data_IF_282478208472
#
_entry.id   IF_282478208472
#
_cell.length_a   1.000
_cell.length_b   1.000
_cell.length_c   1.000
_cell.angle_alpha   90.00
_cell.angle_beta   90.00
_cell.angle_gamma   90.00
#
_symmetry.space_group_name_H-M   'P 1'
#
loop_
_entity.id
_entity.type
_entity.pdbx_description
1 polymer ?
#
# COMPACT_ATOMS: atom_id res chain seq x y z
N UNK A 1 -15.02 -11.62 -7.85
CA UNK A 1 -14.40 -12.90 -7.35
C UNK A 1 -13.41 -13.55 -8.51
N UNK A 2 -12.91 -14.59 -8.70
CA UNK A 2 -11.65 -15.19 -8.93
C UNK A 2 -12.34 -14.63 -10.75
N UNK A 3 -13.23 -14.90 -11.30
CA UNK A 3 -13.79 -14.27 -12.17
C UNK A 3 -13.54 -13.16 -13.17
N UNK A 4 -13.87 -11.94 -11.94
CA UNK A 4 -13.47 -10.38 -12.50
C UNK A 4 -12.10 -10.48 -12.31
N UNK A 5 -11.06 -10.94 -11.37
CA UNK A 5 -9.78 -11.37 -11.27
C UNK A 5 -8.74 -11.55 -12.53
N UNK A 6 -9.82 -12.63 -13.11
CA UNK A 6 -9.03 -13.09 -13.96
C UNK A 6 -9.27 -12.46 -15.37
N UNK A 7 -10.36 -11.89 -15.54
CA UNK A 7 -10.78 -10.48 -16.42
C UNK A 7 -9.56 -9.65 -16.66
N UNK A 8 -9.58 -8.85 -15.26
CA UNK A 8 -8.53 -8.09 -15.63
C UNK A 8 -7.08 -8.30 -15.25
N UNK A 9 -6.74 -9.67 -15.02
CA UNK A 9 -5.31 -10.53 -15.36
C UNK A 9 -5.12 -10.34 -16.91
N UNK A 10 -6.09 -10.92 -17.65
CA UNK A 10 -6.06 -11.37 -19.13
C UNK A 10 -6.20 -9.96 -19.72
N UNK A 11 -7.22 -9.05 -18.89
CA UNK A 11 -6.99 -7.46 -19.77
C UNK A 11 -5.36 -7.12 -19.95
N UNK A 12 -4.58 -7.26 -18.80
CA UNK A 12 -3.29 -6.57 -18.07
C UNK A 12 -1.81 -7.08 -18.98
N UNK A 13 -2.06 -8.62 -19.25
CA UNK A 13 -1.61 -9.62 -20.38
C UNK A 13 -1.92 -9.30 -21.98
N UNK A 14 -2.99 -8.38 -22.08
CA UNK A 14 -3.00 -8.18 -23.68
C UNK A 14 -2.13 -7.15 -24.73
N UNK A 15 -1.95 -5.97 -24.01
CA UNK A 15 -0.88 -4.91 -24.51
C UNK A 15 0.44 -5.27 -24.12
N UNK A 16 1.83 -4.85 -24.74
CA UNK A 16 2.75 -4.38 -24.49
C UNK A 16 2.43 -3.14 -23.55
N UNK A 17 2.69 -3.25 -22.33
CA UNK A 17 2.49 -2.28 -21.34
C UNK A 17 3.96 -0.87 -21.53
N UNK A 18 4.04 -0.03 -21.48
CA UNK A 18 4.97 1.11 -21.53
C UNK A 18 6.35 0.75 -21.04
N UNK A 19 7.09 -0.08 -21.34
CA UNK A 19 8.05 -0.09 -20.54
C UNK A 19 8.74 0.87 -19.23
N UNK A 20 8.60 2.27 -19.80
CA UNK A 20 8.79 3.52 -19.16
C UNK A 20 7.83 3.41 -18.26
N UNK A 21 6.67 2.68 -17.73
CA UNK A 21 5.73 2.81 -16.42
C UNK A 21 5.80 1.61 -15.43
N UNK A 22 5.93 1.87 -14.38
CA UNK A 22 6.01 0.84 -13.20
C UNK A 22 4.39 0.67 -13.26
N UNK A 23 4.06 -0.49 -13.50
CA UNK A 23 2.14 -1.00 -13.16
C UNK A 23 2.58 -1.32 -11.99
N UNK A 24 1.51 -0.86 -11.01
CA UNK A 24 1.29 -1.73 -9.65
C UNK A 24 -0.41 -1.97 -9.39
N UNK A 25 -0.55 -3.22 -8.53
CA UNK A 25 -2.13 -3.70 -8.58
C UNK A 25 -2.41 -3.28 -7.00
N UNK A 26 -3.17 -2.90 -6.39
CA UNK A 26 -3.48 -3.17 -5.10
C UNK A 26 -4.42 -4.69 -4.47
N UNK A 27 -4.22 -5.46 -4.05
CA UNK A 27 -4.91 -6.80 -4.26
C UNK A 27 -5.57 -6.61 -2.63
N UNK A 28 -6.86 -7.73 -2.64
CA UNK A 28 -7.80 -7.86 -1.63
C UNK A 28 -6.63 -9.53 -1.19
N UNK A 29 -6.60 -9.09 0.73
CA UNK A 29 -5.27 -10.10 1.12
C UNK A 29 -5.44 -11.46 0.54
N UNK A 30 -6.58 -11.96 0.72
CA UNK A 30 -7.17 -13.15 0.44
C UNK A 30 -6.88 -13.84 -0.88
N UNK A 31 -6.49 -12.96 -1.78
CA UNK A 31 -6.42 -13.37 -3.34
C UNK A 31 -4.70 -12.94 -3.53
N UNK A 32 -3.42 -12.47 -2.69
CA UNK A 32 -2.68 -11.81 -3.47
C UNK A 32 -1.65 -13.19 -3.53
N UNK A 33 -1.35 -14.24 -3.02
CA UNK A 33 -0.60 -15.45 -3.68
C UNK A 33 -1.18 -16.06 -4.96
N UNK A 34 -2.92 -15.68 -5.30
CA UNK A 34 -3.74 -16.46 -6.66
C UNK A 34 -2.92 -15.08 -7.77
N UNK A 35 -3.42 -14.00 -7.50
CA UNK A 35 -2.80 -12.96 -8.36
C UNK A 35 -1.46 -12.74 -9.02
N UNK A 36 -0.48 -12.94 -7.34
CA UNK A 36 1.19 -12.78 -7.96
C UNK A 36 1.65 -13.90 -8.68
N UNK A 37 0.76 -14.95 -8.52
CA UNK A 37 1.31 -16.27 -9.22
C UNK A 37 0.51 -16.42 -10.57
N UNK A 38 -0.13 -15.36 -11.25
CA UNK A 38 -1.07 -15.32 -12.07
C UNK A 38 -0.41 -14.30 -12.93
N UNK A 39 0.20 -13.05 -12.27
CA UNK A 39 0.54 -12.03 -13.02
C UNK A 39 2.07 -12.73 -13.36
N UNK A 40 2.49 -11.40 -14.97
CA UNK A 40 4.42 -11.34 -15.06
C UNK A 40 4.89 -10.52 -14.07
N UNK A 41 5.82 -10.66 -14.00
CA UNK A 41 6.93 -10.36 -12.57
C UNK A 41 6.99 -8.65 -12.96
N UNK A 42 6.91 -8.17 -14.30
CA UNK A 42 7.09 -6.99 -14.44
C UNK A 42 5.53 -5.81 -14.03
N UNK A 43 4.70 -6.60 -13.81
CA UNK A 43 3.71 -6.26 -12.39
C UNK A 43 3.64 -6.32 -11.16
N UNK A 44 3.92 -4.96 -10.48
CA UNK A 44 3.92 -5.51 -9.23
C UNK A 44 3.02 -5.56 -8.60
N UNK A 45 2.50 -6.51 -7.63
CA UNK A 45 1.66 -6.71 -6.55
C UNK A 45 1.46 -6.18 -4.96
N UNK A 46 0.53 -5.34 -4.71
CA UNK A 46 0.34 -4.46 -3.23
C UNK A 46 -1.14 -5.71 -2.77
N UNK A 47 -0.24 -5.61 -1.38
CA UNK A 47 -1.42 -5.68 -0.18
C UNK A 47 -2.05 -4.85 -0.08
N UNK A 48 -3.37 -4.05 0.18
CA UNK A 48 -3.91 -3.18 1.02
C UNK A 48 -3.73 -2.94 1.98
N UNK A 49 -3.28 -3.26 2.99
CA UNK A 49 -2.83 -3.07 4.60
C UNK A 49 -1.70 -3.83 5.01
N UNK A 50 -0.71 -3.58 5.80
CA UNK A 50 -0.36 -4.17 6.71
C UNK A 50 0.07 -4.06 8.47
N UNK A 51 0.60 -4.92 8.81
CA UNK A 51 0.82 -4.37 10.61
C UNK A 51 1.85 -3.93 10.69
N UNK A 52 2.00 -3.30 11.87
CA UNK A 52 3.41 -1.97 12.36
C UNK A 52 4.54 -3.82 12.73
N UNK A 53 4.18 -4.36 12.94
CA UNK A 53 5.14 -5.84 13.61
C UNK A 53 4.65 -7.04 13.14
N UNK A 54 5.85 -7.72 12.69
CA UNK A 54 6.27 -8.81 12.29
C UNK A 54 5.52 -10.18 12.37
N UNK A 55 4.96 -10.42 13.71
CA UNK A 55 4.26 -11.06 14.55
C UNK A 55 3.76 -10.78 15.94
N UNK A 56 2.39 -11.17 16.18
CA UNK A 56 1.80 -11.37 17.89
C UNK A 56 0.66 -11.32 17.75
N UNK A 57 0.14 -11.09 18.93
CA UNK A 57 -1.76 -11.40 18.77
C UNK A 57 -2.35 -10.22 18.13
N UNK A 58 -2.54 -10.44 16.94
CA UNK A 58 -3.05 -9.15 16.14
C UNK A 58 -4.27 -9.71 14.99
N UNK A 59 -5.08 -10.46 15.66
CA UNK A 59 -6.06 -11.36 14.94
C UNK A 59 -6.35 -10.89 13.49
N UNK A 60 -6.17 -11.55 12.69
CA UNK A 60 -7.09 -10.45 11.45
C UNK A 60 -6.03 -9.95 10.62
N UNK A 61 -5.00 -9.63 11.22
CA UNK A 61 -3.62 -8.68 10.47
C UNK A 61 -2.81 -9.61 9.65
N UNK A 62 -2.22 -9.09 8.73
CA UNK A 62 -1.12 -10.00 8.20
C UNK A 62 0.25 -8.58 8.15
N UNK A 63 1.56 -9.61 8.45
CA UNK A 63 2.90 -8.84 7.97
C UNK A 63 3.48 -8.17 6.81
N UNK A 64 4.60 -7.83 6.64
CA UNK A 64 5.48 -7.65 5.75
C UNK A 64 6.05 -8.77 5.22
N UNK A 65 6.83 -9.49 5.81
CA UNK A 65 6.81 -10.88 5.94
C UNK A 65 5.74 -11.75 5.13
N UNK A 66 4.20 -11.85 5.87
CA UNK A 66 4.16 -12.78 5.05
C UNK A 66 3.60 -12.05 3.45
N UNK A 67 3.30 -10.85 3.73
CA UNK A 67 3.45 -10.46 2.13
C UNK A 67 5.07 -10.64 1.05
N UNK A 68 5.46 -10.69 1.59
CA UNK A 68 7.06 -10.94 0.97
C UNK A 68 6.70 -12.74 0.66
N UNK A 69 6.65 -13.48 1.68
CA UNK A 69 6.45 -14.97 1.23
C UNK A 69 5.75 -15.39 -0.18
N UNK A 70 4.72 -14.43 -0.37
CA UNK A 70 3.75 -14.80 -1.53
C UNK A 70 4.70 -14.22 -2.77
N UNK A 71 5.56 -13.39 -2.59
CA UNK A 71 6.13 -12.76 -3.47
C UNK A 71 5.64 -11.67 -3.78
N UNK A 72 4.69 -11.33 -3.31
CA UNK A 72 4.70 -9.24 -3.64
C UNK A 72 5.74 -8.92 -2.60
N UNK A 73 5.93 -7.91 -3.40
CA UNK A 73 6.66 -6.75 -2.68
C UNK A 73 6.15 -5.32 -2.79
N UNK A 74 4.90 -4.49 -2.82
CA UNK A 74 4.53 -3.41 -2.63
C UNK A 74 3.43 -3.42 -1.39
N UNK A 75 3.05 -2.69 -0.45
CA UNK A 75 1.93 -1.98 0.07
C UNK A 75 1.05 -0.89 0.00
N UNK A 76 0.07 -0.86 0.24
CA UNK A 76 -0.68 0.17 0.33
C UNK A 76 -0.98 0.87 1.84
N UNK A 77 -0.46 1.96 2.40
CA UNK A 77 -0.68 2.04 3.54
C UNK A 77 -1.26 3.70 3.84
N UNK A 78 -1.95 4.15 4.93
CA UNK A 78 -2.25 5.34 4.90
C UNK A 78 -3.68 5.87 4.44
N UNK A 79 -4.02 4.79 3.22
CA UNK A 79 -5.35 4.94 2.54
C UNK A 79 -6.65 5.67 3.26
N UNK A 80 -7.23 6.79 2.55
CA UNK A 80 -8.34 7.57 3.28
C UNK A 80 -9.34 6.23 3.63
N UNK A 81 -10.00 5.29 3.10
CA UNK A 81 -10.66 4.62 3.72
C UNK A 81 -10.30 3.89 5.04
N UNK A 82 -8.83 3.79 5.63
CA UNK A 82 -8.50 3.23 6.66
C UNK A 82 -8.30 4.31 7.46
N UNK A 83 -7.95 5.68 7.32
CA UNK A 83 -7.62 6.72 8.02
C UNK A 83 -9.39 7.19 8.94
N UNK A 84 -10.32 7.05 8.04
CA UNK A 84 -11.66 7.66 7.97
C UNK A 84 -12.72 6.72 8.82
N UNK A 85 -12.67 5.57 8.01
CA UNK A 85 -13.69 4.37 8.65
C UNK A 85 -12.98 3.40 9.58
N UNK A 86 -11.76 3.40 9.56
CA UNK A 86 -10.86 2.43 10.85
C UNK A 86 -10.44 3.21 11.32
N UNK A 87 -10.20 4.41 11.73
CA UNK A 87 -9.35 5.54 12.47
C UNK A 87 -7.75 5.26 12.72
N UNK A 88 -7.37 4.72 11.39
CA UNK A 88 -6.12 4.58 11.41
C UNK A 88 -4.93 6.22 11.44
N UNK A 89 -4.81 6.52 12.79
CA UNK A 89 -3.62 7.81 12.86
C UNK A 89 -2.46 8.10 11.98
N UNK A 90 -2.16 9.08 12.12
CA UNK A 90 -0.71 9.21 11.05
C UNK A 90 0.77 8.86 11.81
N UNK A 91 0.58 8.58 13.41
CA UNK A 91 1.58 7.81 14.14
C UNK A 91 1.78 6.18 13.65
N UNK A 92 0.42 5.55 13.61
CA UNK A 92 0.63 4.68 13.19
C UNK A 92 0.25 4.09 11.75
N UNK A 93 0.04 4.63 10.91
CA UNK A 93 0.79 4.65 9.90
C UNK A 93 2.26 4.70 9.27
N UNK A 94 2.96 5.97 10.25
CA UNK A 94 3.85 5.81 10.10
C UNK A 94 4.65 4.46 10.53
N UNK A 95 4.51 4.34 11.64
CA UNK A 95 5.28 2.88 12.51
C UNK A 95 5.27 1.36 11.64
N UNK A 96 3.92 1.66 10.57
CA UNK A 96 3.29 0.81 9.33
C UNK A 96 4.31 0.89 8.48
N UNK A 97 4.63 2.08 8.14
CA UNK A 97 5.57 2.62 6.68
C UNK A 97 7.00 2.08 7.17
N UNK A 98 7.54 2.45 8.25
CA UNK A 98 8.32 2.15 8.56
C UNK A 98 8.65 0.38 8.68
N UNK A 99 8.13 -0.21 9.00
CA UNK A 99 8.36 -1.70 9.28
C UNK A 99 8.38 -2.50 7.92
N UNK A 100 7.13 -1.21 7.18
CA UNK A 100 7.19 -2.52 5.31
C UNK A 100 8.20 -2.33 4.68
N UNK A 101 9.32 -0.92 5.05
CA UNK A 101 10.30 -0.38 4.31
C UNK A 101 11.66 -1.07 5.09
N UNK A 102 11.64 -1.84 6.09
CA UNK A 102 12.48 -1.96 6.76
C UNK A 102 12.36 -3.97 6.70
N UNK A 103 11.37 -4.54 6.12
CA UNK A 103 10.98 -5.88 5.56
C UNK A 103 11.33 -5.62 4.19
N UNK A 104 11.94 -4.71 3.45
CA UNK A 104 12.22 -4.54 2.30
C UNK A 104 10.87 -4.93 1.24
N UNK A 105 9.70 -4.37 1.82
CA UNK A 105 8.65 -3.83 0.84
C UNK A 105 9.06 -2.57 0.30
N UNK A 106 8.15 -2.22 -1.04
CA UNK A 106 7.97 -1.09 -1.41
C UNK A 106 6.02 -0.24 -1.05
N UNK A 107 6.00 1.05 -0.48
CA UNK A 107 5.47 1.30 -0.48
C UNK A 107 4.86 2.34 -1.00
N UNK A 108 3.59 2.51 -1.47
CA UNK A 108 2.50 3.48 -1.26
C UNK A 108 1.71 3.92 -0.53
N UNK A 109 2.41 4.94 0.05
CA UNK A 109 2.02 5.88 1.57
C UNK A 109 0.83 7.21 0.89
N UNK A 110 -0.56 7.30 1.35
CA UNK A 110 -1.30 7.53 1.33
C UNK A 110 -1.68 8.90 2.11
N UNK A 111 -1.87 10.00 1.61
CA UNK A 111 -1.62 11.49 2.17
C UNK A 111 -3.25 12.30 1.57
N UNK A 112 -3.83 12.92 1.94
CA UNK A 112 -4.98 13.48 1.84
C UNK A 112 -5.97 13.99 2.80
N UNK A 113 -6.65 15.30 2.79
CA UNK A 113 -7.81 15.54 3.40
C UNK A 113 -9.02 14.59 3.15
N UNK A 114 -10.39 14.77 4.20
CA UNK A 114 -11.73 14.63 3.94
C UNK A 114 -12.49 15.85 2.99
N UNK A 115 -13.46 15.53 2.81
CA UNK A 115 -14.16 16.87 2.24
C UNK A 115 -14.48 16.98 3.26
N UNK A 116 -14.58 17.35 4.52
CA UNK A 116 -15.13 18.65 5.16
C UNK A 116 -13.40 19.34 5.33
N UNK A 117 -12.57 18.54 5.82
CA UNK A 117 -11.22 19.49 5.89
C UNK A 117 -10.89 20.08 4.69
N UNK A 118 -11.45 19.80 3.03
CA UNK A 118 -11.21 20.30 1.83
C UNK A 118 -12.38 21.50 1.82
N UNK A 119 -13.64 21.28 2.57
CA UNK A 119 -13.99 22.10 2.40
C UNK A 119 -14.55 23.73 3.44
N UNK A 120 -13.31 22.83 4.99
CA UNK A 120 -12.43 24.25 5.72
C UNK A 120 -11.50 24.90 4.84
N UNK A 121 -10.86 24.56 4.30
CA UNK A 121 -9.72 24.92 3.41
C UNK A 121 -8.32 24.14 4.50
N UNK A 122 -8.80 23.52 4.84
CA UNK A 122 -7.44 22.18 5.41
C UNK A 122 -6.33 21.59 4.91
N UNK A 123 -6.66 21.42 3.77
CA UNK A 123 -6.19 20.91 2.55
C UNK A 123 -4.45 20.82 2.52
N UNK A 124 -3.85 21.41 2.45
CA UNK A 124 -2.57 21.91 3.32
C UNK A 124 -1.95 21.50 4.30
N UNK A 125 -2.87 22.03 5.31
CA UNK A 125 -2.62 21.26 6.89
C UNK A 125 -2.51 19.93 6.94
N UNK A 126 -3.33 19.64 6.36
CA UNK A 126 -3.27 18.02 6.76
C UNK A 126 -2.97 17.36 5.82
N UNK A 127 -2.46 17.53 4.60
CA UNK A 127 -1.28 17.16 3.75
C UNK A 127 0.34 17.22 4.51
N UNK A 128 0.37 18.24 4.67
CA UNK A 128 1.73 18.48 5.50
C UNK A 128 1.82 17.71 6.82
N UNK A 129 0.88 17.70 7.82
CA UNK A 129 0.71 17.40 8.94
C UNK A 129 0.87 15.25 8.78
N UNK A 130 0.26 14.59 7.81
CA UNK A 130 0.45 13.83 7.43
C UNK A 130 1.59 13.67 6.40
N UNK A 131 2.30 14.56 5.78
CA UNK A 131 3.79 14.31 5.35
C UNK A 131 4.64 14.10 6.31
N UNK A 132 4.49 15.08 7.41
CA UNK A 132 5.34 15.24 8.52
C UNK A 132 6.03 13.77 9.03
N UNK A 133 4.73 13.50 9.61
CA UNK A 133 4.82 11.84 10.37
C UNK A 133 5.26 10.80 9.70
N UNK A 134 5.57 11.04 8.39
CA UNK A 134 5.89 10.08 6.98
C UNK A 134 7.75 10.23 7.44
N UNK A 135 7.84 11.18 6.97
CA UNK A 135 9.74 11.82 7.18
C UNK A 135 10.50 10.76 8.12
N UNK A 136 10.26 10.88 9.28
CA UNK A 136 10.99 10.29 10.45
C UNK A 136 10.79 8.02 9.40
N UNK A 137 9.44 7.80 9.53
CA UNK A 137 9.18 6.80 9.27
C UNK A 137 10.40 5.96 7.95
N UNK A 138 10.25 7.02 7.14
CA UNK A 138 10.80 6.62 5.34
C UNK A 138 11.94 6.83 5.59
N UNK A 139 12.44 7.66 6.24
CA UNK A 139 14.06 8.47 6.55
C UNK A 139 14.58 7.81 5.42
N UNK A 140 15.73 7.72 4.77
CA UNK A 140 16.75 7.42 3.64
C UNK A 140 15.99 6.50 2.14
N UNK A 141 14.72 5.60 2.94
CA UNK A 141 14.49 4.82 1.71
C UNK A 141 13.34 5.42 0.66
N UNK A 142 13.29 7.16 0.49
CA UNK A 142 12.67 7.46 -1.02
C UNK A 142 12.17 7.12 -2.25
N UNK A 143 13.76 6.36 -2.51
CA UNK A 143 13.68 5.39 -3.60
C UNK A 143 12.42 4.11 -3.29
N UNK A 144 12.11 3.76 -2.36
CA UNK A 144 10.89 2.54 -2.29
C UNK A 144 9.51 3.21 -1.72
N UNK A 145 9.52 4.40 -1.55
CA UNK A 145 7.90 5.17 -1.59
C UNK A 145 7.53 6.01 -2.40
N UNK A 146 6.36 5.91 -3.33
CA UNK A 146 5.49 6.44 -3.87
C UNK A 146 4.78 7.38 -3.08
N UNK A 147 4.50 8.52 -3.19
CA UNK A 147 3.47 9.35 -2.30
C UNK A 147 1.66 9.18 -3.37
N UNK A 148 1.29 8.98 -2.56
CA UNK A 148 -0.34 9.11 -3.78
C UNK A 148 -1.50 10.12 -2.70
#
# INVERSE_FOLDING_TARGET
DKTTINDIINNLKKGPLDPNVEVVIGVPSVYLAYVRSSLPETIGVAAQNCWKVAKGAFTGEISPAMIKNVGCDWVILGHSERRTIFGEKDDLIAEKVKHALESGLKVIACIGETLEERESNKTEEVVFRQSQALLPAIGNNWSSVVIA
#
